data_IF_602335723823
#
_entry.id   IF_602335723823
#
_cell.length_a   1.000
_cell.length_b   1.000
_cell.length_c   1.000
_cell.angle_alpha   90.00
_cell.angle_beta   90.00
_cell.angle_gamma   90.00
#
_symmetry.space_group_name_H-M   'P 1'
#
loop_
_entity.id
_entity.type
_entity.pdbx_description
1 polymer ?
#
# COMPACT_ATOMS: atom_id res chain seq x y z
N UNK A 1 10.77 -31.95 17.18
CA UNK A 1 11.12 -33.77 17.98
C UNK A 1 9.58 -34.52 18.25
N UNK A 2 9.51 -35.42 17.20
CA UNK A 2 9.10 -36.81 17.37
C UNK A 2 7.01 -36.55 17.03
N UNK A 3 6.98 -37.10 16.12
CA UNK A 3 6.73 -38.93 15.45
C UNK A 3 5.80 -39.49 16.18
N UNK A 4 4.98 -40.45 14.95
CA UNK A 4 4.28 -41.58 15.09
C UNK A 4 2.97 -42.02 15.31
N UNK A 5 2.53 -42.45 13.79
CA UNK A 5 2.31 -43.50 13.57
C UNK A 5 1.66 -44.19 14.12
N UNK A 6 0.81 -45.23 13.25
CA UNK A 6 0.02 -46.69 13.43
C UNK A 6 -0.87 -46.63 13.07
N UNK A 7 -1.38 -47.47 11.61
CA UNK A 7 -1.50 -48.68 11.37
C UNK A 7 -2.87 -49.79 12.00
N UNK A 8 -3.37 -50.04 10.78
CA UNK A 8 -3.82 -51.48 10.27
C UNK A 8 -4.90 -51.78 11.39
N UNK A 9 -6.40 -52.26 10.24
CA UNK A 9 -6.63 -54.01 10.19
C UNK A 9 -7.54 -53.79 9.27
N UNK A 10 -7.02 -54.95 8.46
CA UNK A 10 -7.71 -55.57 7.00
C UNK A 10 -8.70 -56.69 8.33
N UNK A 11 -9.60 -56.52 7.38
CA UNK A 11 -10.64 -57.81 7.48
C UNK A 11 -11.11 -57.95 6.34
N UNK A 12 -10.85 -59.32 5.76
CA UNK A 12 -11.28 -60.29 4.11
C UNK A 12 -12.68 -60.76 4.89
N UNK A 13 -13.96 -60.83 4.17
CA UNK A 13 -14.57 -62.03 4.07
C UNK A 13 -14.76 -62.37 2.68
N UNK A 14 -14.94 -63.50 2.14
CA UNK A 14 -15.44 -63.90 0.98
C UNK A 14 -16.73 -64.28 0.66
N UNK A 15 -17.13 -64.04 -0.83
CA UNK A 15 -18.07 -65.12 -0.78
C UNK A 15 -19.85 -64.82 -1.05
N UNK A 16 -20.11 -64.49 -1.99
CA UNK A 16 -21.14 -65.30 -3.10
C UNK A 16 -22.05 -64.55 -4.12
N UNK A 17 -21.93 -65.17 -5.15
CA UNK A 17 -22.94 -64.70 -6.31
C UNK A 17 -24.48 -64.57 -6.04
N UNK A 18 -24.79 -63.75 -6.56
CA UNK A 18 -26.02 -63.79 -7.44
C UNK A 18 -26.30 -62.43 -8.47
N UNK A 19 -26.68 -63.23 -9.50
CA UNK A 19 -26.44 -62.45 -10.87
C UNK A 19 -28.21 -62.41 -10.81
N UNK A 20 -28.48 -60.71 -11.44
CA UNK A 20 -29.58 -60.05 -11.86
C UNK A 20 -29.37 -59.02 -12.43
N UNK A 21 -30.20 -58.07 -13.26
CA UNK A 21 -29.89 -57.99 -14.49
C UNK A 21 -30.23 -56.20 -14.09
N UNK A 22 -28.48 -56.02 -15.39
CA UNK A 22 -28.33 -54.73 -15.55
C UNK A 22 -29.17 -53.46 -15.69
N UNK A 23 -29.04 -52.70 -14.68
CA UNK A 23 -29.84 -51.39 -14.88
C UNK A 23 -28.78 -50.25 -15.10
N UNK A 24 -28.27 -49.41 -16.24
CA UNK A 24 -27.33 -49.01 -16.45
C UNK A 24 -27.54 -47.44 -15.66
N UNK A 25 -26.95 -47.20 -14.45
CA UNK A 25 -27.13 -46.37 -13.94
C UNK A 25 -25.84 -44.94 -14.37
N UNK A 26 -26.56 -44.24 -15.57
CA UNK A 26 -25.42 -42.62 -15.61
C UNK A 26 -25.02 -41.99 -15.17
N UNK A 27 -24.56 -42.09 -14.22
CA UNK A 27 -23.54 -41.48 -13.10
C UNK A 27 -23.42 -39.72 -14.15
N UNK A 28 -24.05 -38.93 -14.43
CA UNK A 28 -23.79 -37.39 -14.22
C UNK A 28 -23.08 -37.43 -13.28
N UNK A 29 -22.04 -37.32 -13.92
CA UNK A 29 -20.29 -36.51 -12.76
C UNK A 29 -20.63 -34.75 -13.01
N UNK A 30 -21.59 -34.15 -11.87
CA UNK A 30 -21.94 -32.97 -11.68
C UNK A 30 -20.20 -32.56 -11.53
N UNK A 31 -19.19 -31.76 -12.32
CA UNK A 31 -18.25 -30.95 -12.04
C UNK A 31 -18.78 -29.84 -11.49
N UNK A 32 -18.73 -29.54 -10.27
CA UNK A 32 -18.63 -28.27 -9.25
C UNK A 32 -17.50 -27.49 -9.65
N UNK A 33 -17.86 -27.08 -10.34
CA UNK A 33 -16.81 -25.79 -10.67
C UNK A 33 -16.68 -25.30 -9.67
N UNK A 34 -15.68 -25.56 -8.65
CA UNK A 34 -15.24 -24.62 -7.79
C UNK A 34 -14.41 -23.45 -8.00
N UNK A 35 -14.78 -22.54 -7.50
CA UNK A 35 -14.14 -21.36 -8.18
C UNK A 35 -12.52 -21.33 -7.47
N UNK A 36 -11.55 -21.23 -8.52
CA UNK A 36 -10.47 -21.54 -8.05
C UNK A 36 -9.80 -20.29 -7.01
N UNK A 37 -10.50 -20.14 -6.07
CA UNK A 37 -9.65 -19.09 -4.74
C UNK A 37 -8.36 -18.91 -5.44
N UNK A 38 -8.13 -17.24 -5.88
CA UNK A 38 -6.81 -16.95 -6.36
C UNK A 38 -5.59 -17.46 -5.47
N UNK A 39 -4.77 -18.30 -5.58
CA UNK A 39 -3.80 -18.54 -4.27
C UNK A 39 -2.67 -17.65 -4.93
N UNK A 40 -2.69 -17.00 -3.62
CA UNK A 40 -1.20 -16.33 -3.53
C UNK A 40 -0.15 -16.60 -4.53
N UNK A 41 0.23 -15.96 -5.51
CA UNK A 41 1.38 -16.09 -6.24
C UNK A 41 2.56 -15.98 -6.03
N UNK A 42 3.62 -16.95 -5.39
CA UNK A 42 4.70 -16.78 -4.61
C UNK A 42 5.63 -16.18 -5.38
N UNK A 43 5.69 -15.72 -6.81
CA UNK A 43 6.80 -14.77 -7.72
C UNK A 43 6.11 -13.79 -7.07
N UNK A 44 4.82 -13.35 -7.08
CA UNK A 44 4.47 -11.96 -7.25
C UNK A 44 4.36 -11.53 -5.99
N UNK A 45 4.29 -12.40 -4.42
CA UNK A 45 5.01 -12.12 -3.25
C UNK A 45 6.08 -12.04 -2.99
N UNK A 46 7.20 -12.70 -3.74
CA UNK A 46 8.70 -12.32 -3.38
C UNK A 46 9.20 -11.12 -4.52
N UNK A 47 8.42 -10.78 -5.39
CA UNK A 47 8.38 -9.66 -5.93
C UNK A 47 8.34 -8.21 -4.79
N UNK A 48 6.83 -8.29 -4.29
CA UNK A 48 6.17 -7.55 -3.65
C UNK A 48 7.50 -7.08 -2.30
N UNK A 49 7.82 -8.20 -1.91
CA UNK A 49 8.55 -8.30 -0.71
C UNK A 49 10.03 -7.32 -0.61
N UNK A 50 10.09 -7.70 -2.42
CA UNK A 50 11.77 -6.99 -2.69
C UNK A 50 11.66 -5.81 -2.96
N UNK A 51 10.28 -5.19 -3.12
CA UNK A 51 9.54 -3.71 -3.01
C UNK A 51 9.64 -3.18 -1.82
N UNK A 52 9.26 -3.73 -0.76
CA UNK A 52 9.69 -3.09 0.46
C UNK A 52 11.05 -3.34 1.59
N UNK A 53 11.59 -4.57 0.59
CA UNK A 53 12.85 -4.33 1.18
C UNK A 53 14.19 -3.39 0.59
N UNK A 54 13.45 -2.85 -0.37
CA UNK A 54 14.22 -2.05 -1.27
C UNK A 54 14.79 -0.49 -0.18
N UNK A 55 16.51 -0.58 -0.77
CA UNK A 55 17.25 0.34 0.04
C UNK A 55 16.19 1.91 -0.35
N UNK A 56 16.03 2.38 0.45
CA UNK A 56 15.12 3.79 0.60
C UNK A 56 15.94 4.69 1.74
N UNK A 57 17.17 4.43 1.91
CA UNK A 57 18.07 4.75 3.44
C UNK A 57 17.76 4.89 4.77
N UNK A 58 18.76 4.68 5.34
CA UNK A 58 18.44 5.21 6.55
C UNK A 58 17.69 5.86 7.54
N UNK A 59 18.13 7.13 6.66
CA UNK A 59 16.78 8.23 7.19
C UNK A 59 17.00 9.00 5.66
N UNK A 60 15.29 10.24 5.85
CA UNK A 60 15.46 11.21 4.88
C UNK A 60 14.72 12.15 5.18
N UNK A 61 15.74 13.42 4.91
CA UNK A 61 14.99 15.13 5.12
C UNK A 61 14.59 15.67 3.59
N UNK A 62 13.78 15.87 3.21
CA UNK A 62 12.99 16.65 1.81
C UNK A 62 11.84 17.76 1.73
N UNK A 63 12.09 18.47 0.97
CA UNK A 63 11.04 19.97 1.13
C UNK A 63 9.96 18.96 0.24
N UNK A 64 8.47 19.03 0.00
CA UNK A 64 7.61 18.67 -0.74
C UNK A 64 6.98 19.54 -1.16
N UNK A 65 6.51 19.83 -2.23
CA UNK A 65 5.77 20.72 -2.76
C UNK A 65 4.39 19.69 -3.48
N UNK A 66 3.41 20.17 -2.74
CA UNK A 66 1.99 19.68 -2.93
C UNK A 66 1.05 20.75 -3.84
N UNK A 67 0.47 20.29 -5.09
CA UNK A 67 -0.60 20.74 -5.88
C UNK A 67 -1.56 20.14 -5.99
N UNK A 68 -2.60 20.11 -5.86
CA UNK A 68 -4.02 19.96 -5.93
C UNK A 68 -5.00 20.45 -6.58
N UNK A 69 -5.08 19.89 -7.53
CA UNK A 69 -6.58 20.43 -8.81
C UNK A 69 -7.69 19.87 -8.80
N UNK A 70 -8.77 20.50 -8.48
CA UNK A 70 -10.12 20.59 -8.25
C UNK A 70 -10.66 20.13 -10.00
N UNK A 71 -11.64 19.61 -9.90
CA UNK A 71 -12.61 19.71 -11.25
C UNK A 71 -12.52 20.43 -11.88
N UNK A 72 -12.43 21.50 -11.78
CA UNK A 72 -12.40 22.86 -12.66
C UNK A 72 -11.27 23.55 -12.65
N UNK A 73 -10.06 23.11 -12.66
CA UNK A 73 -8.44 23.15 -12.85
C UNK A 73 -8.09 24.59 -11.56
N UNK A 74 -8.75 24.77 -10.78
CA UNK A 74 -8.47 25.57 -9.51
C UNK A 74 -7.28 24.81 -9.07
N UNK A 75 -6.18 25.24 -8.67
CA UNK A 75 -4.59 24.68 -8.11
C UNK A 75 -4.58 25.17 -6.40
N UNK A 76 -4.28 24.47 -5.99
CA UNK A 76 -3.72 25.33 -4.52
C UNK A 76 -2.46 24.47 -4.04
N UNK A 77 -1.18 25.15 -3.77
CA UNK A 77 -0.03 24.50 -3.54
C UNK A 77 0.19 24.38 -2.00
N UNK A 78 0.93 23.69 -1.76
CA UNK A 78 1.35 23.24 -0.23
C UNK A 78 2.69 23.46 -0.58
N UNK A 79 3.42 23.46 0.77
CA UNK A 79 4.61 23.70 1.00
C UNK A 79 5.01 22.64 2.30
N UNK A 80 6.24 21.86 2.21
CA UNK A 80 5.69 21.10 3.86
C UNK A 80 7.63 20.92 3.50
N UNK A 81 7.80 20.21 4.84
CA UNK A 81 9.21 19.81 5.40
C UNK A 81 8.98 18.38 5.85
N UNK A 82 9.65 17.11 4.92
CA UNK A 82 9.91 15.99 5.69
C UNK A 82 10.94 15.79 6.12
N UNK A 83 10.79 14.57 7.63
CA UNK A 83 11.40 14.10 7.43
C UNK A 83 10.82 12.33 7.81
N UNK A 84 12.09 11.17 7.31
CA UNK A 84 11.73 10.13 7.88
C UNK A 84 13.17 9.57 8.87
N UNK A 85 13.02 8.70 9.49
CA UNK A 85 14.37 7.67 9.90
C UNK A 85 13.52 6.35 10.23
N UNK A 86 14.58 5.76 10.27
CA UNK A 86 14.37 4.11 10.13
C UNK A 86 14.70 3.86 12.26
N UNK A 87 13.80 3.09 12.82
CA UNK A 87 13.82 2.48 14.33
C UNK A 87 14.07 1.26 14.14
N UNK A 88 15.17 0.69 13.76
CA UNK A 88 15.24 -0.86 13.48
C UNK A 88 14.51 -1.42 12.28
N UNK A 89 13.19 -2.31 12.95
CA UNK A 89 12.87 -2.37 11.16
C UNK A 89 11.44 -1.24 11.20
N UNK A 90 11.12 -0.41 11.82
CA UNK A 90 10.15 0.19 12.21
C UNK A 90 10.65 1.99 11.67
N UNK A 91 9.96 2.43 10.82
CA UNK A 91 10.08 4.06 9.94
C UNK A 91 9.37 4.76 10.95
N UNK A 92 9.66 5.55 10.95
CA UNK A 92 9.12 6.77 11.70
C UNK A 92 9.14 8.20 10.57
N UNK A 93 8.25 8.97 10.39
CA UNK A 93 8.01 9.94 10.11
C UNK A 93 7.13 11.41 10.73
N UNK A 94 7.77 12.33 9.97
CA UNK A 94 7.32 13.58 10.30
C UNK A 94 7.12 14.86 9.57
N UNK A 95 5.86 15.20 9.06
CA UNK A 95 5.86 16.12 8.51
C UNK A 95 5.16 17.82 8.33
N UNK A 96 5.87 18.95 8.06
CA UNK A 96 5.11 20.07 8.71
C UNK A 96 4.93 21.04 7.53
N UNK A 97 3.87 21.36 7.41
CA UNK A 97 3.29 22.15 6.36
C UNK A 97 3.72 23.87 6.75
N UNK A 98 4.96 24.45 6.03
CA UNK A 98 5.13 25.41 6.02
C UNK A 98 4.39 26.34 4.92
N UNK A 99 3.65 26.08 4.18
CA UNK A 99 2.51 27.50 3.70
C UNK A 99 1.46 26.29 2.92
N UNK A 100 0.87 27.33 2.68
CA UNK A 100 0.07 28.18 2.57
C UNK A 100 -1.11 28.90 4.27
N UNK A 101 -1.27 29.99 4.78
CA UNK A 101 -1.35 30.30 6.08
C UNK A 101 -1.72 29.76 7.01
N UNK A 102 -3.34 29.15 6.03
CA UNK A 102 -4.69 28.28 6.61
C UNK A 102 -3.91 26.62 6.88
N UNK A 103 -3.00 26.57 6.50
CA UNK A 103 -2.64 25.01 6.44
C UNK A 103 -0.94 25.14 7.91
N UNK A 104 -0.37 26.22 7.84
CA UNK A 104 1.13 26.80 8.44
C UNK A 104 1.02 26.16 9.82
N UNK A 105 2.29 25.11 10.14
CA UNK A 105 2.47 24.48 11.49
C UNK A 105 1.39 23.30 12.06
N UNK A 106 0.77 23.20 10.74
CA UNK A 106 0.10 22.11 10.58
C UNK A 106 0.89 20.74 10.58
N UNK A 107 1.42 19.53 11.80
CA UNK A 107 2.14 18.48 11.97
C UNK A 107 2.01 17.33 11.31
N UNK A 108 2.16 16.32 10.82
CA UNK A 108 1.88 15.08 11.29
C UNK A 108 3.17 14.19 11.27
N UNK A 109 2.91 13.36 12.32
CA UNK A 109 3.72 12.07 12.97
C UNK A 109 3.18 10.88 12.38
N UNK A 110 4.00 9.98 12.25
CA UNK A 110 3.85 8.27 11.55
C UNK A 110 4.36 8.01 12.64
N UNK A 111 4.20 6.49 13.01
CA UNK A 111 5.09 5.66 13.28
C UNK A 111 4.69 4.38 12.60
N UNK A 112 5.61 3.74 11.22
CA UNK A 112 5.17 2.51 10.61
C UNK A 112 5.68 1.46 11.24
N UNK A 113 4.57 0.43 11.67
CA UNK A 113 5.38 -0.86 12.35
C UNK A 113 5.79 -1.99 11.30
N UNK A 114 6.95 -2.34 11.44
CA UNK A 114 6.71 -3.52 10.62
C UNK A 114 6.43 -4.89 11.46
N UNK A 115 6.09 -5.14 12.51
CA UNK A 115 5.46 -5.72 12.88
C UNK A 115 4.13 -6.32 12.74
N UNK A 116 3.88 -7.76 11.86
CA UNK A 116 2.73 -7.55 11.03
C UNK A 116 1.76 -7.97 12.22
N UNK A 117 0.15 -7.38 11.72
CA UNK A 117 -1.05 -7.09 12.29
C UNK A 117 -0.95 -6.33 13.97
N UNK A 118 -0.06 -5.24 13.85
CA UNK A 118 -0.17 -4.39 14.55
C UNK A 118 -0.51 -2.96 13.62
N UNK A 119 -1.09 -2.10 14.49
CA UNK A 119 -1.74 -0.78 13.83
C UNK A 119 -0.38 0.25 14.07
N UNK A 120 -0.31 1.21 12.67
CA UNK A 120 0.35 1.82 12.57
C UNK A 120 -0.46 2.99 13.21
N UNK A 121 1.00 4.02 13.95
CA UNK A 121 0.45 4.97 14.67
C UNK A 121 0.58 6.14 14.08
N UNK A 122 -0.84 7.11 13.61
CA UNK A 122 -0.46 8.56 13.04
C UNK A 122 -1.26 9.49 13.75
N UNK A 123 -0.72 10.74 13.65
CA UNK A 123 -1.60 11.82 14.95
C UNK A 123 -1.47 12.95 13.86
N UNK A 124 -2.59 14.08 14.11
CA UNK A 124 -2.66 15.09 12.92
C UNK A 124 -2.41 16.32 14.45
N UNK A 125 -1.11 17.02 14.21
CA UNK A 125 -1.44 18.70 14.96
C UNK A 125 -2.04 19.49 14.00
N UNK A 126 -3.45 20.39 14.68
CA UNK A 126 -4.01 21.33 13.69
C UNK A 126 -3.86 22.80 14.91
N UNK A 127 -2.83 23.27 14.66
CA UNK A 127 -2.64 24.75 15.33
C UNK A 127 -3.67 25.45 15.86
N UNK A 128 -4.26 26.20 14.59
CA UNK A 128 -5.45 26.46 14.64
C UNK A 128 -6.28 25.83 15.62
N UNK A 129 -6.39 25.03 16.21
CA UNK A 129 -7.20 24.27 16.90
C UNK A 129 -6.26 23.59 18.37
N UNK A 130 -5.23 23.70 18.52
CA UNK A 130 -4.11 23.66 19.69
C UNK A 130 -4.14 21.99 20.31
N UNK A 131 -4.76 21.05 19.30
CA UNK A 131 -5.54 19.92 19.54
C UNK A 131 -4.16 18.94 18.72
N UNK A 132 -3.48 17.74 19.25
CA UNK A 132 -3.47 17.06 18.03
C UNK A 132 -4.38 16.14 18.55
N UNK A 133 -4.52 14.91 17.35
CA UNK A 133 -5.77 14.26 16.47
C UNK A 133 -4.99 12.55 16.55
N UNK A 134 -5.08 11.68 17.27
CA UNK A 134 -4.86 10.53 16.72
C UNK A 134 -5.64 9.89 15.51
N UNK A 135 -5.36 9.35 14.66
CA UNK A 135 -6.01 8.77 13.36
C UNK A 135 -6.41 7.52 14.04
N UNK A 136 -7.72 7.06 13.85
CA UNK A 136 -7.92 5.84 14.51
C UNK A 136 -8.27 4.80 12.64
N UNK A 137 -7.79 3.71 13.14
CA UNK A 137 -7.61 3.05 11.79
C UNK A 137 -8.77 3.29 10.65
N UNK A 138 -10.42 3.30 11.33
CA UNK A 138 -11.51 3.23 10.31
C UNK A 138 -10.99 4.72 10.01
N UNK A 139 -10.47 5.53 10.14
CA UNK A 139 -10.35 7.23 9.57
C UNK A 139 -9.03 7.31 8.41
N UNK A 140 -8.41 5.78 8.23
CA UNK A 140 -7.11 5.67 7.47
C UNK A 140 -7.68 5.82 6.17
N UNK A 141 -8.69 5.47 5.81
CA UNK A 141 -9.12 5.16 4.52
C UNK A 141 -9.64 6.86 3.84
N UNK A 142 -9.83 7.80 4.26
CA UNK A 142 -9.89 9.48 4.74
C UNK A 142 -8.91 9.89 3.78
N UNK A 143 -9.15 10.81 3.38
CA UNK A 143 -8.06 12.22 2.16
C UNK A 143 -7.01 12.52 3.17
N UNK A 144 -5.72 12.06 3.15
CA UNK A 144 -4.57 12.89 3.73
C UNK A 144 -4.89 14.54 2.93
N UNK A 145 -5.67 15.38 4.38
CA UNK A 145 -5.14 16.65 4.30
C UNK A 145 -5.27 17.44 2.86
N UNK A 146 -6.44 16.61 1.67
CA UNK A 146 -7.55 16.55 1.00
C UNK A 146 -7.15 16.73 -0.28
N UNK A 147 -5.78 15.82 -0.66
CA UNK A 147 -4.78 14.86 -2.13
C UNK A 147 -5.53 13.96 -2.03
N UNK A 148 -5.31 13.61 -2.90
CA UNK A 148 -5.95 11.84 -3.77
C UNK A 148 -4.94 10.55 -2.98
N UNK A 149 -4.09 11.23 -1.80
CA UNK A 149 -3.92 9.77 -1.00
C UNK A 149 -4.37 10.24 0.30
N UNK A 150 -4.50 8.69 0.54
CA UNK A 150 -5.42 8.48 1.80
C UNK A 150 -4.55 8.38 3.16
N UNK A 151 -4.69 8.50 4.19
CA UNK A 151 -3.95 8.38 5.30
C UNK A 151 -3.05 7.13 5.16
N UNK A 152 -3.77 6.13 4.66
CA UNK A 152 -3.10 4.37 4.46
C UNK A 152 -1.84 4.46 3.70
N UNK A 153 -1.80 5.74 2.73
CA UNK A 153 -0.71 5.40 1.86
C UNK A 153 0.43 6.17 2.43
N UNK A 154 0.10 6.54 3.53
CA UNK A 154 1.72 7.51 4.10
C UNK A 154 2.44 6.05 4.89
N UNK A 155 2.11 5.29 5.06
CA UNK A 155 2.32 3.57 5.20
C UNK A 155 2.80 2.72 4.70
N UNK A 156 3.79 1.42 4.89
CA UNK A 156 3.85 0.30 4.22
C UNK A 156 2.77 -0.77 4.28
N UNK A 157 2.35 -0.94 3.49
CA UNK A 157 1.07 -2.34 3.26
C UNK A 157 1.44 -3.58 4.27
N UNK A 158 1.19 -4.12 4.98
CA UNK A 158 1.39 -5.57 5.41
C UNK A 158 1.14 -6.36 4.44
N UNK A 159 2.26 -6.50 3.88
CA UNK A 159 1.90 -7.56 2.56
C UNK A 159 1.20 -9.01 3.27
N UNK A 160 0.95 -9.46 4.72
CA UNK A 160 0.07 -10.94 4.88
C UNK A 160 -1.21 -10.39 4.88
N UNK A 161 -1.78 -9.01 4.57
CA UNK A 161 -2.95 -9.08 4.91
C UNK A 161 -3.53 -9.19 3.30
N UNK A 162 -2.74 -9.35 2.14
CA UNK A 162 -3.30 -9.09 0.55
C UNK A 162 -2.88 -10.85 0.09
N UNK A 163 -3.40 -10.87 -0.91
CA UNK A 163 -2.91 -12.07 -2.14
C UNK A 163 -2.61 -11.32 -3.39
N UNK A 164 -1.70 -11.81 -4.09
CA UNK A 164 -0.82 -11.10 -4.85
C UNK A 164 -0.85 -11.86 -6.18
N UNK A 165 -1.12 -11.81 -7.02
CA UNK A 165 -1.18 -12.45 -8.51
C UNK A 165 -0.28 -11.34 -9.47
N UNK A 166 0.89 -12.68 -10.35
CA UNK A 166 1.27 -11.88 -11.33
C UNK A 166 0.46 -11.45 -12.64
N UNK A 167 0.46 -10.71 -13.15
CA UNK A 167 -0.83 -10.72 -14.42
C UNK A 167 -0.15 -11.00 -15.65
N UNK A 168 1.26 -10.02 -16.04
CA UNK A 168 1.74 -9.98 -17.40
C UNK A 168 3.58 -9.13 -16.51
N UNK A 169 4.46 -9.36 -17.85
CA UNK A 169 5.44 -8.79 -17.61
C UNK A 169 5.22 -7.86 -18.72
N UNK A 170 5.36 -6.68 -18.77
CA UNK A 170 5.51 -5.60 -20.23
C UNK A 170 6.11 -4.23 -19.89
N UNK A 171 6.39 -3.66 -21.01
CA UNK A 171 7.45 -2.65 -20.85
C UNK A 171 6.47 -1.47 -21.12
N UNK A 172 7.11 -0.50 -20.08
CA UNK A 172 6.31 0.48 -19.24
C UNK A 172 7.53 2.02 -19.40
N UNK A 173 7.06 2.75 -20.10
CA UNK A 173 7.84 4.03 -20.40
C UNK A 173 9.57 3.75 -20.17
N UNK A 174 9.94 2.74 -21.60
CA UNK A 174 11.46 2.10 -21.71
C UNK A 174 11.63 1.30 -20.87
N UNK A 175 11.23 0.40 -19.58
CA UNK A 175 11.34 0.21 -18.71
C UNK A 175 10.89 -1.50 -18.39
N UNK A 176 11.17 -2.53 -18.48
CA UNK A 176 10.70 -4.01 -18.43
C UNK A 176 9.90 -3.40 -16.72
N UNK A 177 8.49 -4.30 -16.69
CA UNK A 177 7.85 -4.43 -15.48
C UNK A 177 7.13 -5.63 -15.03
N UNK A 178 7.22 -5.59 -13.97
CA UNK A 178 5.91 -6.48 -13.36
C UNK A 178 5.06 -5.93 -13.14
N UNK A 179 3.75 -6.02 -13.81
CA UNK A 179 2.58 -6.12 -13.47
C UNK A 179 1.78 -6.96 -12.46
N UNK A 180 1.43 -6.53 -11.18
CA UNK A 180 0.73 -7.25 -9.94
C UNK A 180 -0.37 -6.70 -9.61
N UNK A 181 -1.28 -7.66 -9.86
CA UNK A 181 -2.55 -7.22 -8.99
C UNK A 181 -2.30 -8.07 -7.36
N UNK A 182 -3.46 -6.73 -6.68
CA UNK A 182 -3.15 -6.87 -5.19
C UNK A 182 -4.81 -6.66 -4.46
N UNK A 183 -5.55 -7.81 -3.85
CA UNK A 183 -6.19 -7.71 -3.32
C UNK A 183 -6.23 -8.04 -1.53
N UNK A 184 -6.73 -7.00 -1.12
CA UNK A 184 -7.05 -7.66 0.57
C UNK A 184 -7.86 -8.36 0.98
N UNK A 185 -6.77 -9.20 1.76
CA UNK A 185 -8.07 -10.53 2.26
C UNK A 185 -9.18 -10.60 3.26
N UNK A 186 -9.15 -9.19 3.49
CA UNK A 186 -10.26 -9.03 4.26
C UNK A 186 -11.34 -7.39 3.73
N UNK A 187 -12.41 -7.27 4.67
CA UNK A 187 -13.56 -6.26 4.36
C UNK A 187 -12.91 -5.11 5.28
N UNK A 188 -12.09 -6.02 6.87
CA UNK A 188 -11.11 -4.68 7.44
C UNK A 188 -10.24 -3.65 7.01
N UNK A 189 -9.42 -4.68 6.34
CA UNK A 189 -8.31 -3.96 5.33
C UNK A 189 -8.89 -3.05 3.91
N UNK A 190 -10.23 -3.61 3.53
CA UNK A 190 -10.73 -2.70 2.31
C UNK A 190 -11.17 -1.14 3.07
N UNK A 191 -11.44 -1.56 4.37
CA UNK A 191 -12.03 -0.16 4.99
C UNK A 191 -11.28 0.60 5.28
N UNK A 192 -10.01 0.25 6.18
CA UNK A 192 -8.98 0.59 6.39
C UNK A 192 -8.16 1.48 5.61
N UNK A 193 -7.55 0.76 4.66
CA UNK A 193 -7.01 1.31 3.12
C UNK A 193 -8.03 2.29 2.39
N UNK A 194 -9.43 1.87 2.31
CA UNK A 194 -10.10 2.47 1.34
C UNK A 194 -10.03 2.44 -0.21
N UNK A 195 -9.60 0.92 -0.64
CA UNK A 195 -8.93 0.06 -1.87
C UNK A 195 -9.96 -1.26 -1.45
N UNK A 196 -10.56 -1.70 -2.66
CA UNK A 196 -11.04 -3.20 -2.36
C UNK A 196 -9.88 -3.84 -3.50
N UNK A 197 -9.04 -3.09 -4.24
CA UNK A 197 -7.67 -3.48 -5.22
C UNK A 197 -7.41 -2.72 -5.91
N UNK A 198 -5.40 -3.09 -5.84
CA UNK A 198 -4.64 -2.40 -6.43
C UNK A 198 -4.08 -3.31 -7.47
N UNK A 199 -3.76 -2.69 -8.43
CA UNK A 199 -2.88 -3.25 -9.69
C UNK A 199 -1.46 -2.29 -9.89
N UNK A 200 -0.45 -2.79 -9.43
CA UNK A 200 0.92 -1.92 -9.98
C UNK A 200 1.83 -2.47 -10.76
N UNK A 201 2.67 -1.37 -11.16
CA UNK A 201 3.56 -1.87 -12.25
C UNK A 201 4.86 -1.45 -11.69
N UNK A 202 5.39 -2.76 -11.03
CA UNK A 202 7.00 -2.63 -10.64
C UNK A 202 8.24 -2.76 -11.43
N UNK A 203 9.16 -1.92 -11.21
CA UNK A 203 10.48 -2.03 -12.43
C UNK A 203 11.24 -3.42 -12.32
N UNK A 204 11.40 -3.78 -13.02
CA UNK A 204 12.48 -5.16 -12.99
C UNK A 204 13.95 -4.82 -12.36
N UNK A 205 14.41 -3.56 -12.98
CA UNK A 205 15.64 -3.05 -12.81
C UNK A 205 16.34 -2.64 -11.03
N UNK A 206 14.87 -2.27 -10.73
CA UNK A 206 15.35 -1.50 -8.96
C UNK A 206 14.28 -1.78 -8.30
N UNK A 207 13.19 -2.67 -8.72
CA UNK A 207 11.80 -2.70 -7.48
C UNK A 207 11.21 -1.75 -7.49
N UNK A 208 10.87 -0.39 -8.09
CA UNK A 208 10.02 0.68 -7.69
C UNK A 208 8.74 0.04 -8.46
N UNK A 209 7.69 0.88 -7.93
CA UNK A 209 6.40 0.89 -8.15
C UNK A 209 6.47 2.34 -9.00
N UNK A 210 6.43 2.08 -10.19
CA UNK A 210 6.18 3.61 -11.31
C UNK A 210 4.52 3.82 -11.83
N UNK A 211 3.87 2.60 -11.24
CA UNK A 211 2.26 3.46 -11.92
C UNK A 211 1.70 1.87 -10.66
N UNK A 212 0.26 2.58 -10.58
CA UNK A 212 -0.83 1.65 -9.81
C UNK A 212 -2.09 2.43 -9.50
N UNK A 213 -3.05 1.42 -10.11
CA UNK A 213 -4.19 1.77 -10.21
C UNK A 213 -4.85 1.19 -8.67
N UNK A 214 -6.01 2.47 -8.09
CA UNK A 214 -6.19 1.20 -7.10
C UNK A 214 -8.00 1.83 -6.99
N UNK A 215 -8.17 0.67 -7.31
CA UNK A 215 -10.04 0.45 -6.70
C UNK A 215 -10.46 1.38 -5.45
N UNK A 216 -11.42 2.41 -5.38
CA UNK A 216 -11.72 3.01 -4.04
C UNK A 216 -13.39 1.87 -3.40
N UNK A 217 -12.83 1.81 -2.70
CA UNK A 217 -13.60 0.97 -2.17
C UNK A 217 -15.19 1.62 -1.59
N UNK A 218 -16.28 0.52 -1.53
CA UNK A 218 -17.81 1.43 -1.55
C UNK A 218 -17.54 2.18 -2.61
N UNK A 219 -17.41 2.71 -3.87
CA UNK A 219 -17.37 3.59 -4.75
C UNK A 219 -17.41 3.48 -6.26
N UNK A 220 -17.59 4.44 -6.89
CA UNK A 220 -17.19 4.32 -8.29
C UNK A 220 -16.06 4.49 -8.64
N UNK A 221 -15.08 5.28 -7.93
CA UNK A 221 -13.94 6.21 -8.28
C UNK A 221 -12.58 5.12 -8.19
N UNK A 222 -11.82 5.40 -9.30
CA UNK A 222 -10.70 4.57 -9.23
C UNK A 222 -9.71 6.21 -9.15
N UNK A 223 -8.40 5.25 -8.19
CA UNK A 223 -6.84 6.47 -8.50
C UNK A 223 -5.96 5.58 -9.21
N UNK A 224 -5.55 6.50 -9.96
CA UNK A 224 -4.28 6.46 -11.01
C UNK A 224 -3.13 7.03 -10.68
N UNK A 225 -1.96 6.34 -10.16
CA UNK A 225 -0.63 6.52 -9.70
C UNK A 225 0.29 6.50 -10.72
N UNK A 226 1.20 7.74 -11.02
CA UNK A 226 2.14 7.85 -11.52
C UNK A 226 3.86 8.52 -10.83
N UNK A 227 4.32 7.68 -11.04
CA UNK A 227 5.71 7.94 -10.81
C UNK A 227 6.26 9.10 -11.96
N UNK A 228 6.25 10.29 -12.15
CA UNK A 228 6.94 11.20 -13.54
C UNK A 228 8.17 11.20 -13.54
N UNK A 229 8.99 11.42 -12.32
CA UNK A 229 10.20 11.69 -12.06
C UNK A 229 10.84 10.63 -10.95
N UNK A 230 12.01 9.77 -11.54
CA UNK A 230 12.37 9.04 -10.94
C UNK A 230 14.19 9.25 -10.48
N UNK A 231 15.20 9.35 -9.95
CA UNK A 231 16.44 9.31 -9.69
C UNK A 231 17.05 8.93 -9.30
N UNK A 232 18.32 8.87 -8.93
CA UNK A 232 18.85 8.38 -7.72
C UNK A 232 19.76 9.77 -7.35
N UNK A 233 19.32 9.78 -5.84
CA UNK A 233 20.13 11.09 -5.20
C UNK A 233 20.37 10.27 -3.96
N UNK A 234 22.17 10.07 -3.54
CA UNK A 234 22.69 9.51 -2.61
C UNK A 234 23.18 8.11 -2.83
N UNK A 235 22.53 7.62 -4.23
CA UNK A 235 22.82 6.19 -4.50
C UNK A 235 21.68 5.74 -4.16
N UNK A 236 20.35 6.11 -3.46
CA UNK A 236 18.70 5.74 -3.44
C UNK A 236 18.47 6.29 -4.75
N UNK A 237 17.32 4.90 -4.87
CA UNK A 237 16.32 5.40 -6.23
C UNK A 237 15.22 6.41 -5.37
N UNK A 238 15.19 7.07 -5.69
CA UNK A 238 14.26 8.29 -5.04
C UNK A 238 13.08 8.38 -6.33
N UNK A 239 11.75 9.13 -5.88
CA UNK A 239 10.46 9.51 -7.30
C UNK A 239 10.71 10.56 -6.20
N UNK A 240 10.98 11.65 -7.27
CA UNK A 240 10.97 13.35 -7.08
C UNK A 240 9.49 13.70 -7.50
N UNK A 241 8.80 13.15 -8.24
CA UNK A 241 7.47 13.87 -8.66
C UNK A 241 6.33 12.41 -9.07
N UNK A 242 5.59 12.40 -8.27
CA UNK A 242 4.26 11.38 -8.40
C UNK A 242 3.11 12.45 -8.45
N UNK A 243 2.31 11.83 -9.42
CA UNK A 243 0.88 12.46 -9.62
C UNK A 243 0.08 11.22 -9.74
N UNK A 244 -1.48 11.74 -9.32
CA UNK A 244 -2.05 10.66 -8.50
C UNK A 244 -3.86 11.71 -9.30
N UNK A 245 -4.35 10.76 -10.01
CA UNK A 245 -5.47 11.18 -10.49
C UNK A 245 -6.73 10.48 -10.02
N UNK A 246 -7.54 10.71 -9.25
CA UNK A 246 -9.21 9.91 -9.07
C UNK A 246 -9.85 10.81 -10.20
N UNK A 247 -10.69 9.59 -10.75
CA UNK A 247 -11.58 9.34 -11.83
C UNK A 247 -12.62 8.59 -11.50
N UNK A 248 -13.88 9.21 -11.92
CA UNK A 248 -15.31 8.60 -11.84
C UNK A 248 -15.51 8.64 -13.25
N UNK A 249 -15.37 6.81 -13.41
CA UNK A 249 -15.49 6.67 -15.23
C UNK A 249 -14.85 7.62 -15.90
N UNK A 250 -14.93 8.31 -17.16
CA UNK A 250 -14.31 9.08 -17.61
C UNK A 250 -13.48 10.24 -16.85
N UNK A 251 -14.58 10.76 -16.61
CA UNK A 251 -14.37 12.02 -15.86
C UNK A 251 -13.38 12.52 -14.60
N UNK A 252 -12.01 13.30 -14.60
CA UNK A 252 -11.23 13.22 -13.58
C UNK A 252 -12.15 14.41 -12.81
N UNK A 253 -11.89 13.77 -11.36
CA UNK A 253 -12.50 14.24 -10.11
C UNK A 253 -11.43 15.53 -9.36
N UNK A 254 -10.52 14.68 -9.51
CA UNK A 254 -9.00 15.44 -8.45
C UNK A 254 -7.94 14.99 -9.10
N UNK A 255 -6.94 15.97 -9.06
CA UNK A 255 -5.72 15.69 -9.28
C UNK A 255 -4.65 16.02 -8.18
N UNK A 256 -3.51 15.18 -7.53
CA UNK A 256 -2.62 15.55 -6.94
C UNK A 256 -1.47 15.47 -7.69
N UNK A 257 0.30 16.05 -7.49
CA UNK A 257 0.77 16.03 -7.74
C UNK A 257 1.96 16.46 -7.14
N UNK A 258 2.70 15.50 -6.48
CA UNK A 258 3.88 15.63 -5.24
C UNK A 258 5.25 15.74 -5.83
N UNK A 259 5.53 17.12 -5.67
CA UNK A 259 7.63 17.29 -5.96
C UNK A 259 8.09 17.81 -5.18
N UNK A 260 9.00 16.30 -4.69
CA UNK A 260 10.11 16.54 -3.74
C UNK A 260 11.52 17.51 -4.14
N UNK A 261 11.82 17.71 -3.53
CA UNK A 261 13.30 18.59 -3.89
C UNK A 261 14.30 18.60 -2.14
N UNK A 262 15.63 19.23 -2.72
CA UNK A 262 16.53 19.40 -1.47
C UNK A 262 16.36 17.70 -0.75
N UNK A 263 16.68 16.59 -1.71
CA UNK A 263 16.48 15.58 -0.80
C UNK A 263 17.66 14.83 -0.33
N UNK A 264 17.71 14.73 0.85
CA UNK A 264 18.97 14.22 1.40
C UNK A 264 18.97 12.80 2.40
N UNK A 265 20.11 11.93 1.92
CA UNK A 265 19.70 10.66 2.78
C UNK A 265 20.94 10.73 4.29
N UNK A 266 20.80 9.69 4.88
CA UNK A 266 21.68 9.04 5.68
C UNK A 266 22.43 10.93 6.44
N UNK A 267 21.35 11.34 6.83
CA UNK A 267 21.68 12.60 7.90
C UNK A 267 21.61 12.08 9.49
N UNK A 268 22.33 13.08 10.31
CA UNK A 268 22.15 13.43 11.81
C UNK A 268 21.26 13.53 11.90
N UNK A 269 19.84 12.67 12.05
CA UNK A 269 18.55 13.04 12.73
C UNK A 269 17.96 12.39 14.28
N UNK A 270 17.69 12.92 15.06
CA UNK A 270 17.89 12.38 16.48
C UNK A 270 16.31 11.49 16.24
N UNK A 271 15.98 10.47 16.78
CA UNK A 271 14.43 10.31 17.15
C UNK A 271 13.81 11.20 18.28
N UNK A 272 14.26 11.67 18.77
CA UNK A 272 14.16 12.99 19.27
C UNK A 272 12.84 14.09 18.44
N UNK A 273 12.99 14.33 17.01
CA UNK A 273 12.75 15.09 16.53
C UNK A 273 10.91 14.30 16.68
N UNK A 274 11.03 12.79 16.80
CA UNK A 274 9.74 11.95 15.80
C UNK A 274 8.52 11.87 17.21
N UNK A 275 8.54 12.82 17.79
CA UNK A 275 7.79 12.55 18.96
C UNK A 275 6.49 14.22 18.92
N UNK A 276 5.41 13.15 19.84
CA UNK A 276 3.56 14.37 19.87
C UNK A 276 4.27 15.46 20.21
N UNK A 277 4.70 15.68 21.45
CA UNK A 277 5.70 17.04 22.00
C UNK A 277 6.25 17.96 20.98
N UNK A 278 7.19 16.96 20.07
CA UNK A 278 7.91 17.98 18.84
C UNK A 278 6.87 18.78 17.79
N UNK A 279 6.12 17.50 17.42
CA UNK A 279 4.97 18.19 16.47
C UNK A 279 4.14 18.84 16.87
N UNK A 280 3.67 18.69 18.18
CA UNK A 280 2.89 19.78 18.93
C UNK A 280 4.10 21.37 18.82
N UNK A 281 5.25 21.56 19.07
CA UNK A 281 6.16 22.68 18.57
C UNK A 281 5.77 23.58 17.56
N UNK A 282 5.53 22.60 16.19
CA UNK A 282 5.38 23.23 14.58
C UNK A 282 6.66 22.83 14.05
N UNK A 283 6.53 23.77 13.08
CA UNK A 283 8.32 24.05 12.08
C UNK A 283 8.99 24.32 12.55
#
# INVERSE_FOLDING_TARGET
MIVKCILRKIVTATCRRAVGPALLSMLVSLVVAVPIASADDPKAREIMERVNDRDDGDNRISDLRMVLIDKKGNERIRETRSYAKDRGDDTLSLIFFLSPADVENTGFLTYDYDESGKDDDQWLYLPALRKTKRIASDDKSGSFMGTDFNFSDLTEPDLEDYDFELLKEEEVGGHMTWRIEIVPRSEEVMDETGYSKTVVWVRQDNHVVIRAVNWVYKSRRRKFMQVTKLERVDGVWTSLEIKMVTKEGRAVVHTTILQFSNVRYNQDLSEDMFTVRRLEKGA
#
